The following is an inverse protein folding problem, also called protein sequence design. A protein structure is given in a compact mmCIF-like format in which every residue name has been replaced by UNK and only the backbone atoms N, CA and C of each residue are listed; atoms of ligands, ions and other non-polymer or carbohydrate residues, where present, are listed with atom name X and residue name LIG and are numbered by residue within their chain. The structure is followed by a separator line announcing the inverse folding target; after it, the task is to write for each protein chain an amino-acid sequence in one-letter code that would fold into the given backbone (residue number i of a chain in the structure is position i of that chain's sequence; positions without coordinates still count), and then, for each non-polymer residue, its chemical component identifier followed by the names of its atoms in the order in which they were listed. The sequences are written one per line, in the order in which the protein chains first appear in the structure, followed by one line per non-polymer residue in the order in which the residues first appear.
data_IF_024151191341
#
_entry.id   IF_024151191341
#
_cell.length_a   1.000
_cell.length_b   1.000
_cell.length_c   1.000
_cell.angle_alpha   90.00
_cell.angle_beta   90.00
_cell.angle_gamma   90.00
#
_symmetry.space_group_name_H-M   'P 1'
#
loop_
_entity.id
_entity.type
_entity.pdbx_description
1 polymer ?
#
# COMPACT_ATOMS: atom_id res chain seq x y z
N UNK A 1 12.82 1.15 -5.22
CA UNK A 1 12.20 2.17 -4.70
C UNK A 1 12.27 2.90 -5.36
N UNK A 2 10.98 3.80 -5.94
CA UNK A 2 10.19 4.46 -7.02
C UNK A 2 11.22 5.40 -6.48
N UNK A 3 10.69 6.32 -4.57
CA UNK A 3 11.23 7.44 -3.90
C UNK A 3 12.90 7.63 -4.40
N UNK A 4 13.47 6.75 -4.23
CA UNK A 4 14.99 6.67 -3.75
C UNK A 4 15.13 6.87 -5.55
N UNK A 5 14.55 6.72 -6.54
CA UNK A 5 15.15 6.60 -7.71
C UNK A 5 15.02 8.14 -8.39
N UNK A 6 14.15 8.36 -8.14
CA UNK A 6 13.30 9.85 -8.64
C UNK A 6 13.82 10.89 -7.87
N UNK A 7 14.52 10.67 -6.72
CA UNK A 7 15.04 11.86 -5.68
C UNK A 7 16.80 12.27 -6.39
N UNK A 8 17.44 11.29 -6.85
CA UNK A 8 18.68 10.77 -7.12
C UNK A 8 18.29 11.62 -8.38
N UNK A 9 17.20 11.35 -9.39
CA UNK A 9 17.44 11.69 -10.88
C UNK A 9 17.28 13.66 -10.86
N UNK A 10 16.44 13.58 -9.85
CA UNK A 10 16.20 15.56 -9.65
C UNK A 10 16.95 16.09 -9.00
N UNK A 11 17.68 15.34 -7.95
CA UNK A 11 18.99 15.92 -7.24
C UNK A 11 20.36 16.36 -8.65
N UNK A 12 20.54 15.25 -9.50
CA UNK A 12 21.56 15.47 -10.79
C UNK A 12 21.33 16.43 -11.55
N UNK A 13 19.88 16.36 -12.16
CA UNK A 13 18.90 17.40 -12.97
C UNK A 13 19.13 19.23 -12.50
N UNK A 14 18.95 19.35 -10.98
CA UNK A 14 18.92 20.07 -10.85
C UNK A 14 21.00 20.80 -10.69
N UNK A 15 21.81 19.87 -10.22
CA UNK A 15 23.00 19.95 -10.10
C UNK A 15 23.29 20.40 -11.81
N UNK A 16 23.07 20.10 -12.33
CA UNK A 16 23.26 20.85 -13.32
C UNK A 16 22.62 21.78 -13.97
N UNK A 17 21.53 22.21 -13.48
CA UNK A 17 20.78 22.93 -14.25
C UNK A 17 20.45 24.04 -13.00
N UNK A 18 21.06 24.79 -12.20
CA UNK A 18 20.99 24.95 -10.49
C UNK A 18 19.71 26.37 -10.64
N UNK A 19 19.81 27.27 -11.78
CA UNK A 19 18.90 28.12 -12.07
C UNK A 19 17.29 27.54 -12.68
N UNK A 20 17.20 26.49 -13.18
CA UNK A 20 15.95 25.95 -13.43
C UNK A 20 14.38 26.34 -12.61
N UNK A 21 13.82 27.24 -13.71
CA UNK A 21 12.70 27.22 -12.71
C UNK A 21 11.48 26.20 -11.97
N UNK A 22 12.03 25.25 -12.36
CA UNK A 22 11.25 23.62 -12.20
C UNK A 22 12.03 23.66 -10.50
N UNK A 23 13.04 24.06 -10.33
CA UNK A 23 13.67 23.71 -8.33
C UNK A 23 12.35 24.84 -7.61
N UNK A 24 11.91 25.54 -7.64
CA UNK A 24 11.09 26.50 -6.94
C UNK A 24 9.76 25.71 -6.42
N UNK A 25 9.42 24.29 -7.98
CA UNK A 25 8.15 23.56 -7.64
C UNK A 25 8.63 22.15 -7.16
N UNK A 26 9.60 21.97 -7.17
CA UNK A 26 10.20 20.46 -6.66
C UNK A 26 10.11 20.08 -5.23
N UNK A 27 9.41 19.31 -5.05
CA UNK A 27 9.13 19.19 -3.99
C UNK A 27 9.41 17.16 -3.83
N UNK A 28 9.48 16.53 -2.31
CA UNK A 28 9.82 15.23 -2.30
C UNK A 28 8.91 14.62 -2.82
N UNK A 29 8.76 13.72 -3.83
CA UNK A 29 8.43 13.14 -4.39
C UNK A 29 7.94 12.11 -4.05
N UNK A 30 7.25 11.00 -3.28
CA UNK A 30 6.74 9.75 -2.40
C UNK A 30 6.53 8.28 -3.67
N UNK A 31 5.33 8.83 -4.31
CA UNK A 31 4.64 8.14 -5.03
C UNK A 31 4.34 8.67 -6.63
N UNK A 32 4.52 7.97 -7.81
CA UNK A 32 4.51 8.04 -8.70
C UNK A 32 3.02 8.91 -9.36
N UNK A 33 2.31 9.17 -8.79
CA UNK A 33 0.43 9.05 -9.32
C UNK A 33 0.48 8.32 -10.67
N UNK A 34 0.78 7.18 -10.84
CA UNK A 34 0.21 6.00 -11.59
C UNK A 34 0.41 4.71 -10.57
N UNK A 35 -0.42 4.30 -10.11
CA UNK A 35 -0.16 2.81 -9.43
C UNK A 35 0.32 1.95 -10.03
N UNK A 36 0.21 1.55 -11.25
CA UNK A 36 1.07 0.65 -12.33
C UNK A 36 2.16 0.71 -12.57
N UNK A 37 2.45 2.02 -12.48
CA UNK A 37 4.47 2.18 -12.73
C UNK A 37 5.20 2.52 -11.69
N UNK A 38 4.05 2.62 -10.44
CA UNK A 38 4.83 2.35 -8.64
C UNK A 38 4.90 0.98 -8.55
N UNK A 39 4.07 0.26 -9.33
CA UNK A 39 4.03 -1.34 -8.81
C UNK A 39 4.99 -1.93 -9.84
N UNK A 40 5.11 -1.38 -10.78
CA UNK A 40 6.15 -2.03 -11.58
C UNK A 40 7.15 -1.34 -11.41
N UNK A 41 7.92 -0.30 -10.67
CA UNK A 41 9.18 -0.14 -10.16
C UNK A 41 9.98 -0.48 -8.99
N UNK A 42 8.67 -0.84 -8.11
CA UNK A 42 8.70 -1.53 -7.02
C UNK A 42 8.65 -3.14 -6.98
N UNK A 43 8.14 -3.79 -7.68
CA UNK A 43 7.62 -4.95 -7.50
C UNK A 43 8.58 -5.96 -8.94
N UNK A 44 8.84 -4.41 -10.00
CA UNK A 44 9.40 -5.72 -11.22
C UNK A 44 8.44 -6.18 -11.94
N UNK A 45 8.61 -6.85 -12.58
CA UNK A 45 7.59 -7.33 -13.79
C UNK A 45 6.82 -8.63 -13.40
N UNK A 46 7.62 -9.49 -12.45
CA UNK A 46 6.53 -10.76 -12.25
C UNK A 46 5.59 -9.95 -11.24
N UNK A 47 5.71 -8.90 -10.36
CA UNK A 47 4.89 -8.45 -9.55
C UNK A 47 3.52 -7.58 -9.95
N UNK A 48 4.13 -7.21 -11.01
CA UNK A 48 3.12 -6.44 -11.83
C UNK A 48 2.28 -7.27 -12.68
N UNK A 49 2.86 -8.18 -13.04
CA UNK A 49 1.89 -9.18 -14.02
C UNK A 49 0.99 -9.58 -13.44
N UNK A 50 1.11 -10.32 -11.64
CA UNK A 50 0.47 -10.72 -11.12
C UNK A 50 -0.42 -10.04 -10.35
N UNK A 51 -0.27 -8.23 -10.05
CA UNK A 51 -1.54 -7.68 -9.81
C UNK A 51 -2.21 -7.42 -11.26
N UNK A 52 -1.92 -7.38 -11.87
CA UNK A 52 -2.77 -7.45 -13.85
C UNK A 52 -3.44 -8.47 -13.72
N UNK A 53 -2.53 -9.69 -13.51
CA UNK A 53 -3.72 -11.04 -13.17
C UNK A 53 -5.10 -10.98 -12.39
N UNK A 54 -4.80 -10.42 -11.18
CA UNK A 54 -5.87 -10.47 -9.80
C UNK A 54 -7.06 -10.00 -10.69
N UNK A 55 -6.74 -8.35 -10.71
CA UNK A 55 -7.85 -7.51 -11.45
C UNK A 55 -8.51 -8.46 -12.37
N UNK A 56 -7.53 -9.31 -13.92
CA UNK A 56 -8.24 -9.93 -14.40
C UNK A 56 -9.17 -11.03 -14.28
N UNK A 57 -8.41 -12.20 -12.93
CA UNK A 57 -9.00 -12.62 -12.74
C UNK A 57 -10.63 -12.49 -12.33
N UNK A 58 -10.20 -11.19 -10.83
CA UNK A 58 -11.56 -10.39 -10.55
C UNK A 58 -12.68 -10.10 -11.28
N UNK A 59 -12.68 -9.64 -12.90
CA UNK A 59 -13.55 -8.89 -13.52
C UNK A 59 -13.48 -10.50 -14.28
N UNK A 60 -13.51 -11.20 -14.97
CA UNK A 60 -13.95 -12.16 -15.29
C UNK A 60 -14.75 -13.71 -15.22
N UNK A 61 -14.42 -13.18 -13.26
CA UNK A 61 -15.22 -13.60 -12.55
C UNK A 61 -16.98 -13.91 -12.99
N UNK A 62 -17.30 -15.06 -12.40
CA UNK A 62 -18.96 -14.97 -12.99
C UNK A 62 -19.75 -15.66 -11.98
N UNK A 63 -20.64 -15.47 -11.69
CA UNK A 63 -22.08 -16.19 -10.96
C UNK A 63 -23.53 -15.85 -11.34
N UNK A 64 -24.04 -16.71 -11.63
CA UNK A 64 -25.48 -16.82 -12.47
C UNK A 64 -26.24 -16.20 -11.54
N UNK A 65 -26.08 -16.58 -10.28
CA UNK A 65 -27.19 -16.54 -9.14
C UNK A 65 -27.14 -14.82 -8.28
N UNK A 66 -26.08 -14.56 -8.35
CA UNK A 66 -25.91 -13.06 -7.66
C UNK A 66 -25.17 -12.21 -8.72
N UNK A 67 -26.27 -11.71 -9.25
CA UNK A 67 -25.59 -11.31 -11.45
C UNK A 67 -25.21 -9.84 -10.56
N UNK A 68 -26.11 -8.97 -9.42
CA UNK A 68 -26.13 -7.73 -9.52
C UNK A 68 -25.26 -7.65 -8.12
N UNK A 69 -25.05 -8.23 -7.30
CA UNK A 69 -23.85 -8.41 -6.34
C UNK A 69 -22.41 -8.02 -6.62
N UNK A 70 -22.57 -8.95 -7.94
CA UNK A 70 -20.98 -9.26 -8.48
C UNK A 70 -20.57 -8.07 -9.06
N UNK A 71 -21.65 -7.42 -10.31
CA UNK A 71 -21.45 -6.41 -10.90
C UNK A 71 -21.01 -5.41 -10.56
N UNK A 72 -21.72 -5.02 -8.85
CA UNK A 72 -21.84 -4.02 -7.95
C UNK A 72 -19.98 -4.03 -7.53
N UNK A 73 -19.88 -5.12 -7.09
CA UNK A 73 -18.46 -5.40 -6.94
C UNK A 73 -16.94 -5.14 -7.65
N UNK A 74 -17.36 -5.64 -9.47
CA UNK A 74 -16.53 -5.42 -10.30
C UNK A 74 -16.57 -3.82 -10.63
N UNK A 75 -17.67 -3.48 -10.64
CA UNK A 75 -18.15 -1.89 -10.76
C UNK A 75 -17.04 -0.86 -9.78
N UNK A 76 -16.90 -1.20 -8.31
CA UNK A 76 -16.31 -0.81 -7.26
C UNK A 76 -14.64 -1.04 -7.85
N UNK A 77 -14.36 -2.20 -7.96
CA UNK A 77 -12.34 -2.75 -8.27
C UNK A 77 -12.09 -2.06 -9.61
N UNK A 78 -13.24 -1.68 -10.58
CA UNK A 78 -13.05 -1.25 -12.19
C UNK A 78 -12.43 0.18 -11.73
N UNK A 79 -13.62 0.78 -10.73
CA UNK A 79 -13.39 2.24 -10.42
C UNK A 79 -12.19 2.21 -9.85
N UNK A 80 -11.60 1.84 -9.05
CA UNK A 80 -10.19 2.01 -8.26
C UNK A 80 -9.14 1.63 -9.35
N UNK A 81 -9.43 0.91 -10.18
CA UNK A 81 -8.29 0.58 -11.00
C UNK A 81 -8.49 1.47 -12.19
N UNK A 82 -9.56 2.65 -12.23
CA UNK A 82 -9.48 3.47 -13.42
C UNK A 82 -8.93 4.96 -12.60
N UNK A 83 -9.04 4.94 -11.18
CA UNK A 83 -8.48 5.75 -10.55
C UNK A 83 -6.88 5.80 -10.43
N UNK A 84 -6.36 4.42 -10.10
CA UNK A 84 -5.34 3.77 -10.05
C UNK A 84 -4.52 4.79 -11.66
N UNK A 85 -4.84 4.80 -12.49
CA UNK A 85 -4.17 5.27 -13.66
C UNK A 85 -3.40 7.08 -13.37
N UNK A 86 -4.10 7.41 -12.17
CA UNK A 86 -3.82 8.95 -12.14
C UNK A 86 -3.60 9.65 -10.64
N UNK A 87 -3.48 8.30 -10.08
CA UNK A 87 -3.33 8.36 -8.33
C UNK A 87 -2.70 7.22 -8.48
N UNK A 88 -2.68 7.58 -6.57
CA UNK A 88 -2.25 6.31 -5.94
C UNK A 88 -2.85 5.32 -4.66
N UNK A 89 -3.99 4.85 -4.91
CA UNK A 89 -5.14 4.73 -4.38
C UNK A 89 -4.97 3.17 -3.16
N UNK A 90 -3.45 2.72 -4.10
CA UNK A 90 -3.24 1.66 -2.52
C UNK A 90 -2.22 2.04 -1.34
N UNK A 91 -2.02 3.30 -1.70
CA UNK A 91 -1.34 3.75 -0.79
C UNK A 91 -2.14 4.61 0.56
N UNK A 92 -3.49 4.88 0.05
CA UNK A 92 -4.71 4.82 0.82
C UNK A 92 -5.22 4.29 1.68
N UNK A 93 -5.15 3.94 2.79
CA UNK A 93 -5.74 2.73 3.59
C UNK A 93 -6.97 2.36 3.35
N UNK A 94 -8.22 3.18 3.80
CA UNK A 94 -9.74 3.14 3.63
C UNK A 94 -9.56 2.52 1.55
N UNK A 95 -8.93 2.64 0.91
CA UNK A 95 -9.42 2.63 -0.85
C UNK A 95 -8.66 1.05 -0.69
N UNK A 96 -8.01 0.97 -0.22
CA UNK A 96 -6.56 -0.46 0.05
C UNK A 96 -7.72 -1.39 0.71
N UNK A 97 -8.39 -1.09 1.74
CA UNK A 97 -9.28 -1.90 2.45
C UNK A 97 -10.53 -2.18 2.11
N UNK A 98 -11.08 -1.18 0.93
CA UNK A 98 -12.20 -1.46 0.30
C UNK A 98 -11.95 -2.39 -0.90
N UNK A 99 -10.44 -1.98 -1.59
CA UNK A 99 -10.21 -3.40 -2.48
C UNK A 99 -9.98 -4.47 -2.10
N UNK A 100 -9.19 -4.71 -1.34
CA UNK A 100 -9.41 -6.23 -0.89
C UNK A 100 -10.75 -6.90 -0.07
N UNK A 101 -11.78 -6.06 0.29
CA UNK A 101 -13.07 -6.63 0.72
C UNK A 101 -13.98 -6.61 -0.67
N UNK A 102 -13.36 -5.75 -1.76
CA UNK A 102 -14.45 -6.60 -2.86
C UNK A 102 -13.67 -7.97 -3.97
N UNK A 103 -12.58 -7.66 -3.71
CA UNK A 103 -11.77 -8.93 -4.23
C UNK A 103 -12.38 -10.04 -3.13
N UNK A 104 -12.13 -10.26 -2.18
CA UNK A 104 -12.85 -11.13 -1.25
C UNK A 104 -14.24 -11.56 -1.59
N UNK A 105 -15.12 -10.77 -1.99
CA UNK A 105 -16.16 -10.90 -1.71
C UNK A 105 -16.35 -11.16 -3.47
N UNK A 106 -16.03 -10.62 -4.81
CA UNK A 106 -16.05 -11.75 -6.00
C UNK A 106 -15.71 -12.70 -4.97
N UNK A 107 -14.21 -13.59 -4.85
CA UNK A 107 -13.95 -14.15 -4.39
C UNK A 107 -14.72 -15.52 -3.72
N UNK A 108 -15.60 -15.07 -2.85
CA UNK A 108 -16.97 -16.42 -1.88
C UNK A 108 -17.91 -16.29 -3.28
N UNK A 109 -18.40 -15.24 -3.78
CA UNK A 109 -19.57 -15.88 -5.21
C UNK A 109 -18.75 -16.35 -6.27
N UNK A 110 -18.26 -16.54 -6.66
CA UNK A 110 -17.47 -17.46 -7.89
C UNK A 110 -17.30 -18.64 -7.50
N UNK A 111 -17.22 -19.22 -8.95
CA UNK A 111 -17.13 -20.61 -8.73
C UNK A 111 -16.01 -21.45 -8.19
N UNK A 112 -16.28 -22.25 -7.80
CA UNK A 112 -14.68 -22.69 -6.93
C UNK A 112 -13.89 -23.27 -7.84
N UNK A 113 -12.54 -22.79 -8.32
CA UNK A 113 -11.97 -23.73 -9.29
C UNK A 113 -11.26 -25.01 -8.33
N UNK A 114 -10.79 -24.93 -7.15
CA UNK A 114 -10.16 -25.22 -6.18
C UNK A 114 -10.88 -25.21 -4.62
N UNK A 115 -11.25 -26.48 -4.49
CA UNK A 115 -12.10 -26.27 -2.80
C UNK A 115 -10.82 -27.37 -1.82
N UNK A 116 -10.05 -26.87 -1.03
CA UNK A 116 -9.54 -27.26 0.10
C UNK A 116 -10.71 -27.34 1.28
N UNK A 117 -10.95 -29.01 1.18
CA UNK A 117 -12.09 -29.04 2.30
C UNK A 117 -11.73 -29.56 3.52
N UNK A 118 -11.81 -28.59 4.00
CA UNK A 118 -11.04 -28.67 5.26
C UNK A 118 -11.59 -28.83 6.68
N UNK A 119 -13.14 -29.03 6.24
CA UNK A 119 -14.25 -29.62 7.26
C UNK A 119 -13.76 -31.10 8.10
N UNK A 120 -12.74 -31.75 7.19
CA UNK A 120 -13.19 -33.33 7.46
C UNK A 120 -11.68 -33.40 7.94
N UNK A 121 -11.22 -32.11 8.53
CA UNK A 121 -9.97 -31.75 10.06
C UNK A 121 -10.35 -31.15 10.92
N UNK A 122 -11.03 -31.89 11.85
CA UNK A 122 -11.73 -31.66 13.33
C UNK A 122 -10.85 -30.46 13.68
N UNK A 123 -9.25 -30.23 13.83
CA UNK A 123 -8.65 -28.87 13.90
C UNK A 123 -8.35 -27.65 13.44
N UNK A 124 -8.65 -27.99 11.60
CA UNK A 124 -8.56 -26.95 10.73
C UNK A 124 -9.23 -25.77 10.96
N UNK A 125 -10.55 -25.67 11.30
CA UNK A 125 -10.95 -24.26 11.92
C UNK A 125 -10.83 -23.62 12.60
N UNK A 126 -10.21 -24.22 13.95
CA UNK A 126 -9.18 -23.97 14.91
C UNK A 126 -7.91 -23.41 14.84
N UNK A 127 -7.44 -23.90 13.96
CA UNK A 127 -5.93 -23.81 13.43
C UNK A 127 -5.97 -22.17 12.27
N UNK A 128 -6.89 -22.00 11.80
CA UNK A 128 -6.72 -20.85 10.92
C UNK A 128 -7.41 -19.51 11.78
N UNK A 129 -8.36 -20.18 12.91
CA UNK A 129 -8.27 -18.87 13.94
C UNK A 129 -7.33 -18.98 14.78
N UNK A 130 -6.76 -19.38 15.14
CA UNK A 130 -5.22 -19.02 15.63
C UNK A 130 -4.35 -18.38 14.95
N UNK A 131 -4.24 -19.24 13.84
CA UNK A 131 -3.08 -18.05 12.99
C UNK A 131 -3.80 -16.39 12.82
N UNK A 132 -5.05 -16.30 12.17
CA UNK A 132 -5.59 -15.48 12.25
C UNK A 132 -5.23 -14.93 13.72
N UNK A 133 -5.94 -15.23 14.80
CA UNK A 133 -5.10 -13.88 16.09
C UNK A 133 -3.98 -14.32 16.01
N UNK A 134 -3.11 -14.47 15.98
CA UNK A 134 -1.97 -14.91 16.02
C UNK A 134 -0.91 -13.88 15.47
N UNK A 135 -1.66 -13.44 14.40
CA UNK A 135 -1.33 -12.38 12.78
C UNK A 135 -1.61 -10.68 13.91
N UNK A 136 -2.91 -11.33 14.28
CA UNK A 136 -3.65 -10.00 14.98
C UNK A 136 -2.30 -9.42 16.33
N UNK A 137 -2.42 -10.54 17.13
CA UNK A 137 -1.30 -9.93 18.40
C UNK A 137 -0.14 -9.41 17.90
N UNK A 138 0.45 -10.09 16.93
CA UNK A 138 1.93 -9.66 16.32
C UNK A 138 1.73 -8.39 15.60
N UNK A 139 1.02 -7.94 14.87
CA UNK A 139 0.05 -6.69 14.52
C UNK A 139 0.21 -5.36 16.17
N UNK A 140 -0.34 -6.07 16.77
CA UNK A 140 -0.84 -5.26 18.01
C UNK A 140 0.81 -5.33 18.92
N UNK A 141 1.64 -6.34 18.71
CA UNK A 141 2.70 -5.48 19.40
C UNK A 141 3.51 -5.15 18.73
N UNK A 142 3.35 -4.55 17.78
CA UNK A 142 4.01 -3.54 16.58
C UNK A 142 3.64 -2.08 17.07
N UNK A 143 2.19 -2.13 17.31
CA UNK A 143 1.69 -0.64 17.68
C UNK A 143 2.49 0.26 18.55
N UNK A 144 3.09 -0.12 19.78
CA UNK A 144 3.71 0.79 20.66
C UNK A 144 5.40 1.41 19.77
N UNK A 145 6.05 0.61 19.29
CA UNK A 145 7.06 0.69 18.18
C UNK A 145 6.84 1.73 17.59
N UNK A 146 5.59 1.58 16.76
CA UNK A 146 5.00 2.74 15.26
C UNK A 146 4.84 4.03 16.01
N UNK A 147 3.62 4.42 17.29
CA UNK A 147 3.50 5.05 18.02
C UNK A 147 4.27 5.99 18.47
N UNK A 148 5.69 5.36 19.42
CA UNK A 148 6.80 6.27 19.88
C UNK A 148 7.49 6.54 19.06
N UNK A 149 7.88 6.06 17.19
CA UNK A 149 8.61 6.52 16.14
C UNK A 149 7.86 8.07 15.50
N UNK A 150 6.11 7.75 15.77
CA UNK A 150 5.49 8.94 14.91
C UNK A 150 5.56 9.91 16.32
N UNK A 151 5.40 9.69 17.28
CA UNK A 151 5.74 11.36 18.62
C UNK A 151 6.88 12.01 18.29
N UNK A 152 8.46 10.83 18.18
CA UNK A 152 9.52 11.30 18.18
C UNK A 152 9.33 11.94 16.83
N UNK A 153 9.04 11.51 15.40
CA UNK A 153 9.09 12.53 14.41
C UNK A 153 8.17 13.51 14.74
N UNK A 154 7.28 13.51 14.72
CA UNK A 154 5.78 15.12 15.46
C UNK A 154 6.57 15.62 16.31
N UNK A 155 7.58 15.52 17.28
CA UNK A 155 8.13 16.51 18.10
C UNK A 155 9.63 16.70 17.06
N UNK A 156 9.97 16.25 16.38
CA UNK A 156 11.10 16.92 15.19
C UNK A 156 10.56 17.74 14.60
N UNK A 157 9.31 17.40 13.87
CA UNK A 157 8.72 18.77 13.22
C UNK A 157 8.40 20.05 14.20
N UNK A 158 7.78 19.79 15.04
CA UNK A 158 7.39 20.79 15.88
C UNK A 158 9.07 21.62 16.44
N UNK A 159 10.30 21.23 16.46
CA UNK A 159 11.54 21.61 16.86
C UNK A 159 11.60 22.15 15.39
N UNK A 160 11.67 22.02 14.00
CA UNK A 160 11.53 22.37 13.11
C UNK A 160 10.67 24.26 12.85
N UNK A 161 9.81 24.14 13.00
CA UNK A 161 8.95 24.84 13.10
C UNK A 161 9.17 26.31 14.17
N UNK A 162 10.16 26.30 15.20
CA UNK A 162 10.33 26.38 15.95
C UNK A 162 11.80 27.09 15.40
N UNK A 163 12.74 26.58 14.84
CA UNK A 163 14.14 26.89 14.28
C UNK A 163 15.27 25.96 15.18
N UNK A 164 14.88 25.55 15.83
CA UNK A 164 15.98 24.70 16.10
C UNK A 164 16.02 23.61 15.56
N UNK A 165 16.84 23.66 14.71
CA UNK A 165 17.25 22.49 14.05
C UNK A 165 18.26 21.70 14.26
N UNK A 166 18.99 21.91 15.53
CA UNK A 166 19.42 20.70 16.39
C UNK A 166 19.28 20.31 17.07
N UNK A 167 18.36 19.98 17.66
CA UNK A 167 17.06 19.70 17.93
C UNK A 167 16.32 18.77 17.26
N UNK A 168 15.85 19.28 16.13
CA UNK A 168 14.98 18.80 15.06
C UNK A 168 15.38 17.43 14.75
N UNK A 169 16.97 17.40 14.25
CA UNK A 169 17.74 16.47 13.80
C UNK A 169 18.22 15.27 15.10
N UNK A 170 18.33 15.74 16.07
CA UNK A 170 18.42 14.95 16.69
C UNK A 170 17.36 13.82 17.24
N UNK A 171 15.99 14.45 17.32
CA UNK A 171 14.49 13.49 17.18
C UNK A 171 14.15 12.93 15.98
N UNK A 172 15.15 13.66 15.25
CA UNK A 172 14.60 12.69 13.66
C UNK A 172 15.37 11.42 13.50
N UNK A 173 16.51 11.46 14.01
CA UNK A 173 17.37 10.67 13.66
C UNK A 173 16.91 9.07 15.03
N UNK A 174 16.31 10.13 16.18
CA UNK A 174 15.71 8.65 17.25
C UNK A 174 15.06 8.23 16.98
N UNK A 175 13.85 9.04 15.72
CA UNK A 175 12.40 8.23 15.41
C UNK A 175 12.22 7.11 14.47
N UNK A 176 13.66 6.80 14.06
CA UNK A 176 13.58 5.14 13.46
C UNK A 176 12.36 4.97 12.71
N UNK A 177 12.38 6.22 12.24
CA UNK A 177 11.03 5.89 10.47
C UNK A 177 11.48 5.14 10.28
N UNK A 178 12.32 5.39 9.56
CA UNK A 178 13.74 4.92 8.31
C UNK A 178 13.33 3.40 8.47
N UNK A 179 13.68 2.25 9.73
CA UNK A 179 13.87 1.40 9.80
C UNK A 179 12.00 0.89 10.31
N UNK A 180 11.21 1.62 9.87
CA UNK A 180 10.20 1.13 9.89
C UNK A 180 8.99 0.75 9.02
N UNK A 181 9.54 0.93 7.83
CA UNK A 181 9.37 1.23 6.32
C UNK A 181 9.59 -0.05 5.66
N UNK A 182 10.32 -1.12 5.75
CA UNK A 182 10.53 -2.17 5.66
C UNK A 182 9.83 -3.58 5.96
#
# INVERSE_FOLDING_TARGET
NFKSCYMNKQADFFKINPNAPESMVASDTCYAFNEYLQAFVETGLVGFILMLGILVCALNSQNKYEKDNMLMAKAGILSIAAFALFSYPAQILPIKVTLVCYLAWIANMDKKIFTIDLSRKKYAPALSFLLLVGVGICGLCKLPSYYQAYKKWSLSHLSYNRGDYAQCIDEFLKSDIFNCEY
#
